data_IF_347216519408
#
_entry.id   IF_347216519408
#
_cell.length_a   1.000
_cell.length_b   1.000
_cell.length_c   1.000
_cell.angle_alpha   90.00
_cell.angle_beta   90.00
_cell.angle_gamma   90.00
#
_symmetry.space_group_name_H-M   'P 1'
#
loop_
_entity.id
_entity.type
_entity.pdbx_description
1 polymer ?
#
# COMPACT_ATOMS: atom_id res chain seq x y z
N UNK A 1 -0.24 27.36 -1.09
CA UNK A 1 -1.78 26.85 -2.18
C UNK A 1 -1.20 26.78 -3.73
N UNK A 2 -1.14 27.63 -4.36
CA UNK A 2 -0.39 27.73 -6.00
C UNK A 2 0.50 26.90 -6.21
N UNK A 3 1.24 25.81 -5.13
CA UNK A 3 2.15 24.76 -5.56
C UNK A 3 1.11 23.37 -5.86
N UNK A 4 0.26 23.62 -4.95
CA UNK A 4 -0.95 22.06 -5.45
C UNK A 4 -1.96 22.16 -6.44
N UNK A 5 -2.14 23.27 -7.19
CA UNK A 5 -2.99 23.39 -8.51
C UNK A 5 -1.64 22.73 -9.36
N UNK A 6 -0.46 23.38 -9.87
CA UNK A 6 0.18 22.98 -10.71
C UNK A 6 0.47 21.29 -10.99
N UNK A 7 0.27 20.94 -9.90
CA UNK A 7 0.52 19.02 -9.76
C UNK A 7 -0.52 18.20 -10.54
N UNK A 8 -1.87 18.70 -10.45
CA UNK A 8 -3.41 18.01 -11.07
C UNK A 8 -3.27 17.56 -12.71
N UNK A 9 -2.76 18.97 -13.28
CA UNK A 9 -2.53 19.04 -14.83
C UNK A 9 -2.13 18.48 -15.85
N UNK A 10 -1.50 17.06 -14.72
CA UNK A 10 -0.81 16.13 -15.67
C UNK A 10 -1.31 14.53 -15.54
N UNK A 11 -2.24 14.58 -14.60
CA UNK A 11 -3.23 13.17 -14.62
C UNK A 11 -4.65 13.08 -15.03
N UNK A 12 -4.89 11.95 -16.43
CA UNK A 12 -6.37 12.19 -16.31
C UNK A 12 -7.44 11.44 -14.75
N UNK A 13 -7.67 12.80 -14.87
CA UNK A 13 -8.27 12.34 -13.15
C UNK A 13 -9.36 11.26 -13.28
N UNK A 14 -10.08 11.01 -14.63
CA UNK A 14 -11.09 10.42 -14.62
C UNK A 14 -10.89 8.54 -14.41
N UNK A 15 -9.42 8.23 -14.77
CA UNK A 15 -8.57 7.17 -14.73
C UNK A 15 -7.93 6.85 -13.39
N UNK A 16 -7.90 7.76 -12.45
CA UNK A 16 -7.40 7.53 -11.57
C UNK A 16 -8.43 7.46 -10.49
N UNK A 17 -9.29 8.40 -10.73
CA UNK A 17 -10.62 7.71 -10.03
C UNK A 17 -11.50 6.54 -9.49
N UNK A 18 -10.81 5.76 -11.08
CA UNK A 18 -11.94 4.04 -11.10
C UNK A 18 -11.20 3.15 -10.60
N UNK A 19 -9.55 3.51 -10.81
CA UNK A 19 -8.32 3.18 -10.02
C UNK A 19 -8.45 3.23 -8.04
N UNK A 20 -8.84 4.07 -7.80
CA UNK A 20 -8.87 4.02 -6.21
C UNK A 20 -9.94 3.84 -6.18
N UNK A 21 -11.18 3.49 -6.74
CA UNK A 21 -12.76 3.03 -6.68
C UNK A 21 -12.53 1.58 -6.40
N UNK A 22 -11.78 0.88 -7.61
CA UNK A 22 -11.73 -0.47 -7.94
C UNK A 22 -10.64 -0.94 -7.28
N UNK A 23 -9.71 -0.24 -6.33
CA UNK A 23 -8.57 -1.00 -5.30
C UNK A 23 -8.56 -0.30 -3.79
N UNK A 24 -9.48 0.30 -3.33
CA UNK A 24 -9.45 0.82 -2.61
C UNK A 24 -9.71 -0.02 -1.02
N UNK A 25 -10.37 -1.14 -1.40
CA UNK A 25 -10.82 -2.23 0.17
C UNK A 25 -9.45 -2.89 -0.20
N UNK A 26 -9.20 -3.28 -1.37
CA UNK A 26 -7.61 -4.46 -1.50
C UNK A 26 -6.22 -3.21 -0.77
N UNK A 27 -6.56 -2.04 -0.96
CA UNK A 27 -5.50 -1.74 0.02
C UNK A 27 -5.13 -1.47 1.34
N UNK A 28 -7.18 -1.50 2.03
CA UNK A 28 -7.41 -0.84 3.13
C UNK A 28 -7.31 -2.39 3.80
N UNK A 29 -7.72 -3.66 3.59
CA UNK A 29 -7.80 -5.31 3.58
C UNK A 29 -6.39 -5.21 3.72
N UNK A 30 -5.23 -5.11 3.30
CA UNK A 30 -3.82 -5.17 3.01
C UNK A 30 -3.13 -4.84 3.97
N UNK A 31 -3.89 -3.13 4.36
CA UNK A 31 -2.93 -2.35 5.26
C UNK A 31 -3.67 -2.89 6.67
N UNK A 32 -4.68 -3.56 6.51
CA UNK A 32 -4.80 -3.95 8.38
C UNK A 32 -4.40 -5.75 8.64
N UNK A 33 -4.27 -6.22 7.41
CA UNK A 33 -3.78 -7.44 7.60
C UNK A 33 -2.10 -6.96 8.10
N UNK A 34 -1.51 -6.05 7.65
CA UNK A 34 0.00 -5.86 8.32
C UNK A 34 0.08 -5.22 9.87
N UNK A 35 -1.03 -4.35 9.83
CA UNK A 35 -1.04 -3.48 10.80
C UNK A 35 -2.01 -4.02 12.08
N UNK A 36 -3.14 -4.99 11.51
CA UNK A 36 -3.98 -5.30 13.01
C UNK A 36 -4.72 -4.01 13.59
N UNK A 37 -4.54 -3.02 13.37
CA UNK A 37 -5.58 -1.57 13.31
C UNK A 37 -6.56 -0.80 12.20
N UNK A 38 -7.57 -0.97 12.84
CA UNK A 38 -8.33 -0.27 11.45
C UNK A 38 -8.11 1.45 11.56
N UNK A 39 -7.47 1.93 12.40
CA UNK A 39 -7.04 3.75 12.34
C UNK A 39 -6.09 3.61 11.52
N UNK A 40 -5.37 2.97 12.12
CA UNK A 40 -3.84 2.90 10.97
C UNK A 40 -4.33 2.78 9.66
N UNK A 41 -4.79 1.66 9.76
CA UNK A 41 -5.16 1.09 8.09
C UNK A 41 -5.86 2.17 7.01
N UNK A 42 -6.82 2.61 7.64
CA UNK A 42 -7.69 4.45 7.08
C UNK A 42 -6.82 5.01 6.58
N UNK A 43 -5.24 5.44 7.46
CA UNK A 43 -4.29 6.27 7.71
C UNK A 43 -3.64 5.97 6.44
N UNK A 44 -3.02 4.46 6.70
CA UNK A 44 -2.10 3.86 5.63
C UNK A 44 -2.90 3.87 3.82
N UNK A 45 -4.08 3.74 3.84
CA UNK A 45 -4.74 3.27 2.77
C UNK A 45 -4.68 5.01 2.26
N UNK A 46 -5.17 5.64 3.17
CA UNK A 46 -5.12 7.44 2.17
C UNK A 46 -3.68 7.98 1.69
N UNK A 47 -2.61 7.46 2.41
CA UNK A 47 -1.32 8.05 2.00
C UNK A 47 -0.77 6.86 0.50
N UNK A 48 -1.13 5.80 0.41
CA UNK A 48 -0.95 4.92 -0.61
C UNK A 48 -1.54 5.69 -1.45
N UNK A 49 -3.31 5.87 -1.62
CA UNK A 49 -3.32 6.39 -2.88
C UNK A 49 -2.54 7.88 -3.34
N UNK A 50 -2.39 8.99 -2.11
CA UNK A 50 -1.89 10.31 -2.16
C UNK A 50 0.02 9.32 -2.66
N UNK A 51 0.13 8.54 -2.91
CA UNK A 51 1.32 8.19 -3.31
C UNK A 51 1.35 7.06 -4.78
N UNK A 52 0.17 6.84 -5.33
CA UNK A 52 -0.31 6.56 -6.37
C UNK A 52 -0.35 7.53 -7.04
N UNK A 53 -0.78 8.62 -6.95
CA UNK A 53 -1.27 9.51 -7.74
C UNK A 53 -0.02 10.51 -7.78
N UNK A 54 0.41 10.81 -7.11
CA UNK A 54 2.15 11.42 -6.61
C UNK A 54 3.31 10.64 -8.18
N UNK A 55 3.26 9.27 -8.48
CA UNK A 55 4.17 8.31 -8.72
C UNK A 55 2.99 7.88 -10.64
N UNK A 56 1.91 8.21 -10.46
CA UNK A 56 0.82 7.49 -11.74
C UNK A 56 1.61 7.54 -12.90
N UNK A 57 2.08 8.78 -13.28
CA UNK A 57 2.94 9.13 -14.60
C UNK A 57 4.41 8.28 -14.73
N UNK A 58 4.54 8.06 -13.50
CA UNK A 58 5.95 7.23 -13.46
C UNK A 58 6.18 5.53 -13.55
N UNK A 59 4.79 5.33 -13.68
CA UNK A 59 3.93 3.69 -13.84
C UNK A 59 4.35 3.10 -15.31
N UNK A 60 5.21 2.32 -15.29
CA UNK A 60 5.73 1.17 -16.56
C UNK A 60 5.03 0.88 -17.42
N UNK A 61 3.89 -0.03 -16.90
CA UNK A 61 3.03 -1.13 -16.79
C UNK A 61 4.07 -2.22 -17.13
N UNK A 62 4.77 -2.69 -16.61
CA UNK A 62 5.77 -3.84 -16.32
C UNK A 62 5.01 -4.82 -15.30
N UNK A 63 3.91 -4.59 -14.83
CA UNK A 63 3.22 -5.63 -13.92
C UNK A 63 1.80 -4.93 -14.27
N UNK A 64 0.81 -5.59 -13.30
CA UNK A 64 -0.54 -5.39 -13.22
C UNK A 64 -0.85 -3.88 -12.26
N UNK A 65 -1.61 -2.69 -12.49
CA UNK A 65 -1.88 -2.02 -11.73
C UNK A 65 -2.17 -2.00 -9.77
N UNK A 66 -3.44 -3.15 -9.73
CA UNK A 66 -3.37 -4.10 -8.39
C UNK A 66 -1.78 -4.29 -7.84
N UNK A 67 -0.95 -4.89 -8.97
CA UNK A 67 0.71 -5.48 -7.68
C UNK A 67 1.09 -4.03 -7.82
N UNK A 68 1.34 -3.02 -8.76
CA UNK A 68 2.14 -2.05 -8.28
C UNK A 68 1.53 -1.19 -6.95
N UNK A 69 -0.18 -1.01 -6.83
CA UNK A 69 -0.49 -0.64 -5.82
C UNK A 69 -0.28 -1.03 -4.17
N UNK A 70 -0.38 -2.50 -4.21
CA UNK A 70 -0.44 -3.45 -3.67
C UNK A 70 1.26 -3.38 -2.84
N UNK A 71 2.46 -2.88 -3.86
CA UNK A 71 3.87 -3.07 -3.46
C UNK A 71 3.79 -1.31 -2.78
N UNK A 72 3.00 -0.55 -3.24
CA UNK A 72 3.38 0.76 -2.54
C UNK A 72 2.71 0.26 -0.88
N UNK A 73 1.73 -0.23 -1.08
CA UNK A 73 0.33 -0.27 0.32
C UNK A 73 1.87 -1.36 1.43
N UNK A 74 2.68 -1.75 0.91
CA UNK A 74 3.22 -2.92 1.58
C UNK A 74 4.48 -2.11 2.56
N UNK A 75 5.55 -1.50 1.00
CA UNK A 75 6.24 -0.44 1.80
C UNK A 75 5.82 0.80 2.84
N UNK A 76 4.48 1.26 1.99
CA UNK A 76 3.98 2.19 3.12
C UNK A 76 3.91 1.37 4.84
N UNK A 77 2.81 0.35 4.78
CA UNK A 77 2.63 0.19 6.29
C UNK A 77 3.99 -0.68 7.01
N UNK A 78 5.05 -1.00 6.53
CA UNK A 78 6.29 -1.22 6.84
C UNK A 78 6.64 -0.40 7.55
N UNK A 79 7.05 0.73 6.98
CA UNK A 79 7.37 1.91 7.06
C UNK A 79 6.80 2.67 8.46
N UNK A 80 5.56 2.72 8.37
CA UNK A 80 4.67 3.01 9.56
C UNK A 80 5.11 1.97 10.45
N UNK A 81 5.38 0.68 10.94
CA UNK A 81 5.87 0.23 12.03
C UNK A 81 6.83 0.16 12.26
N UNK A 82 7.81 0.86 11.31
CA UNK A 82 9.32 0.85 11.87
C UNK A 82 9.53 2.15 12.36
N UNK A 83 8.84 3.03 11.91
CA UNK A 83 8.66 4.34 12.88
C UNK A 83 8.92 4.43 14.39
N UNK A 84 10.27 4.89 14.52
CA UNK A 84 10.77 4.94 16.35
C UNK A 84 9.11 5.62 17.01
N UNK A 85 8.00 5.83 16.98
CA UNK A 85 6.93 5.83 17.33
C UNK A 85 6.11 4.12 17.71
N UNK A 86 5.97 3.94 17.02
CA UNK A 86 5.48 2.19 16.92
C UNK A 86 5.83 1.20 17.57
N UNK A 87 7.06 1.84 17.47
CA UNK A 87 8.04 0.35 17.64
C UNK A 87 8.26 0.90 19.87
N UNK A 88 8.01 2.11 20.15
CA UNK A 88 7.91 2.39 21.53
C UNK A 88 6.41 1.97 22.08
N UNK A 89 4.88 2.38 21.13
CA UNK A 89 3.49 1.70 21.57
C UNK A 89 3.71 0.45 21.97
N UNK A 90 4.24 -0.90 20.41
CA UNK A 90 3.93 -1.97 20.31
C UNK A 90 5.40 -2.75 21.68
N UNK A 91 5.47 -2.43 22.67
CA UNK A 91 5.83 -3.62 23.65
C UNK A 91 5.08 -4.79 23.74
N UNK A 92 4.80 -5.86 22.83
CA UNK A 92 4.92 -7.06 22.94
C UNK A 92 4.88 -7.98 21.22
N UNK A 93 5.69 -8.59 21.53
CA UNK A 93 5.58 -9.73 20.65
C UNK A 93 5.55 -9.87 19.10
N UNK A 94 5.65 -9.04 18.38
CA UNK A 94 5.23 -9.52 16.71
C UNK A 94 6.66 -9.29 15.83
N UNK A 95 7.70 -8.47 16.22
CA UNK A 95 8.79 -8.47 15.80
C UNK A 95 9.92 -9.95 15.50
N UNK A 96 10.17 -10.69 15.07
CA UNK A 96 10.71 -11.46 14.30
C UNK A 96 11.13 -11.35 13.68
N UNK A 97 12.76 -10.53 13.15
CA UNK A 97 13.56 -10.98 12.46
C UNK A 97 13.82 -10.10 10.91
N UNK A 98 14.64 -9.47 10.46
CA UNK A 98 15.34 -8.42 9.82
C UNK A 98 15.85 -9.07 8.60
N UNK A 99 15.32 -9.03 7.52
CA UNK A 99 16.33 -9.80 6.35
C UNK A 99 16.30 -9.07 4.85
N UNK A 100 16.84 -8.02 4.88
CA UNK A 100 16.95 -7.47 3.29
C UNK A 100 17.81 -8.79 3.35
N UNK A 101 17.78 -8.91 1.23
CA UNK A 101 17.05 -8.61 0.06
C UNK A 101 16.29 -9.09 -0.16
N UNK A 102 15.60 -8.76 -1.08
CA UNK A 102 14.27 -8.94 -1.52
C UNK A 102 14.01 -7.96 -3.21
N UNK A 103 14.49 -9.03 -4.42
CA UNK A 103 14.35 -8.51 -5.70
C UNK A 103 13.83 -10.07 -6.09
N UNK A 104 12.71 -10.35 -7.23
CA UNK A 104 12.81 -9.93 -8.89
C UNK A 104 11.00 -9.87 -9.49
N UNK A 105 10.43 -9.29 -8.05
CA UNK A 105 9.44 -10.45 -8.03
C UNK A 105 9.53 -10.88 -6.97
N UNK A 106 9.32 -10.34 -5.43
CA UNK A 106 9.11 -10.81 -4.48
C UNK A 106 8.09 -11.51 -3.45
N UNK A 107 8.36 -13.11 -3.88
CA UNK A 107 8.13 -13.49 -5.22
C UNK A 107 7.07 -13.32 -5.40
N UNK A 108 6.20 -13.02 -6.24
CA UNK A 108 4.87 -13.24 -6.46
C UNK A 108 4.06 -12.37 -5.49
N UNK A 109 4.84 -11.86 -4.44
CA UNK A 109 4.35 -11.52 -3.24
C UNK A 109 3.07 -12.37 -2.69
N UNK A 110 3.81 -13.57 -2.79
CA UNK A 110 2.65 -14.73 -1.87
C UNK A 110 2.29 -15.83 -2.76
N UNK A 111 2.84 -16.35 -4.16
CA UNK A 111 1.33 -16.87 -4.65
C UNK A 111 -0.11 -17.38 -4.31
N UNK A 112 -0.29 -17.48 -3.52
CA UNK A 112 -1.41 -18.73 -3.13
C UNK A 112 -1.92 -18.33 -1.25
N UNK A 113 -1.31 -17.55 -0.49
CA UNK A 113 -1.28 -17.60 0.63
C UNK A 113 -2.94 -16.13 0.91
N UNK A 114 -2.81 -15.07 0.31
CA UNK A 114 -3.70 -13.96 0.23
C UNK A 114 -5.02 -14.34 -0.60
N UNK A 115 -4.62 -15.45 -1.33
CA UNK A 115 -5.75 -15.97 -2.18
C UNK A 115 -6.86 -16.65 -1.31
N UNK A 116 -6.32 -17.80 -0.22
CA UNK A 116 -7.49 -18.12 0.99
C UNK A 116 -8.09 -17.44 1.85
N UNK A 117 -6.90 -16.09 2.38
CA UNK A 117 -7.57 -14.89 3.15
C UNK A 117 -8.35 -13.63 2.61
N UNK A 118 -8.42 -13.90 1.52
CA UNK A 118 -9.25 -13.07 0.08
C UNK A 118 -10.85 -13.82 -0.01
N UNK A 119 -11.03 -15.39 0.04
CA UNK A 119 -12.15 -15.51 0.43
C UNK A 119 -12.75 -15.79 1.52
N UNK A 120 -12.20 -15.27 2.21
CA UNK A 120 -12.84 -15.10 3.92
C UNK A 120 -13.27 -14.25 4.23
N UNK A 121 -12.36 -13.04 3.45
CA UNK A 121 -13.36 -11.86 3.64
C UNK A 121 -14.54 -11.21 2.72
N UNK A 122 -14.77 -12.16 1.59
CA UNK A 122 -15.81 -12.30 0.78
C UNK A 122 -16.69 -13.42 0.95
#
# INVERSE_FOLDING_TARGET
MEMEQTFIEKCNHDELDYVIKDHWQDVWNYSFIITKDPHLSDDITQDVFIKVFKNWNSFRKESSIRTWILKITRNTAINYLKSSYFKRISLIGFFSDDKQSLSAEQEFFNQEEMNEVWKVVL
#
